data_IF_383974699182
#
_entry.id   IF_383974699182
#
_cell.length_a   1.000
_cell.length_b   1.000
_cell.length_c   1.000
_cell.angle_alpha   90.00
_cell.angle_beta   90.00
_cell.angle_gamma   90.00
#
_symmetry.space_group_name_H-M   'P 1'
#
loop_
_entity.id
_entity.type
_entity.pdbx_description
1 polymer ?
#
# COMPACT_ATOMS: atom_id res chain seq x y z
N UNK A 1 4.84 8.59 3.08
CA UNK A 1 3.71 9.34 2.85
C UNK A 1 2.68 8.64 2.28
N UNK A 2 1.58 8.82 2.52
CA UNK A 2 0.19 7.89 1.74
C UNK A 2 0.37 8.27 0.17
N UNK A 3 0.25 7.25 -0.41
CA UNK A 3 0.46 7.28 -1.59
C UNK A 3 -1.32 6.86 -2.40
N UNK A 4 -2.03 5.86 -1.95
CA UNK A 4 -3.05 5.23 -1.94
C UNK A 4 -3.80 4.55 -0.88
N UNK A 5 -4.79 5.16 -0.92
CA UNK A 5 -5.67 4.58 0.07
C UNK A 5 -6.83 3.49 -0.75
N UNK A 6 -6.82 1.87 -0.24
CA UNK A 6 -7.89 1.17 -0.75
C UNK A 6 -8.80 1.72 0.21
N UNK A 7 -10.40 0.57 -0.14
CA UNK A 7 -11.58 0.29 0.16
C UNK A 7 -11.45 -0.29 1.73
N UNK A 8 -11.98 0.29 2.27
CA UNK A 8 -12.53 -0.52 3.88
C UNK A 8 -13.05 -1.89 3.10
N UNK A 9 -12.84 -3.12 3.66
CA UNK A 9 -13.51 -4.57 2.39
C UNK A 9 -13.83 -5.42 3.94
N UNK A 10 -15.04 -6.12 3.89
CA UNK A 10 -15.34 -6.80 5.52
C UNK A 10 -14.85 -8.42 4.41
N UNK A 11 -14.59 -9.03 5.41
CA UNK A 11 -13.93 -10.60 5.18
C UNK A 11 -15.12 -11.54 6.04
N UNK A 12 -15.41 -12.82 5.43
CA UNK A 12 -15.93 -13.60 6.19
C UNK A 12 -15.18 -15.19 5.65
N UNK A 13 -14.38 -15.46 6.67
CA UNK A 13 -13.87 -16.91 6.42
C UNK A 13 -14.29 -18.20 7.57
N UNK A 14 -14.29 -19.26 7.80
CA UNK A 14 -14.41 -20.44 8.68
C UNK A 14 -13.80 -19.83 10.17
N UNK A 15 -12.91 -19.38 9.95
CA UNK A 15 -11.63 -18.65 11.22
C UNK A 15 -12.72 -17.27 11.63
N UNK A 16 -12.99 -16.37 11.15
CA UNK A 16 -12.89 -15.23 11.47
C UNK A 16 -13.97 -14.37 10.31
N UNK A 17 -14.11 -13.45 10.94
CA UNK A 17 -15.18 -12.39 10.30
C UNK A 17 -14.56 -11.25 10.30
N UNK A 18 -14.39 -9.93 10.07
CA UNK A 18 -14.30 -8.67 10.63
C UNK A 18 -14.16 -7.90 9.05
N UNK A 19 -13.08 -6.75 9.28
CA UNK A 19 -12.90 -5.62 8.51
C UNK A 19 -11.41 -5.93 8.18
N UNK A 20 -10.98 -5.16 6.63
CA UNK A 20 -9.86 -5.07 6.42
C UNK A 20 -9.51 -3.34 5.55
N UNK A 21 -8.09 -3.08 5.83
CA UNK A 21 -8.04 -1.72 5.04
C UNK A 21 -6.78 -1.86 4.69
N UNK A 22 -6.73 -1.46 3.27
CA UNK A 22 -4.68 -1.46 2.62
C UNK A 22 -4.76 -0.16 2.17
N UNK A 23 -3.56 0.12 2.59
CA UNK A 23 -2.80 1.66 1.53
C UNK A 23 -1.21 1.18 1.33
N UNK A 24 -1.14 1.78 0.74
CA UNK A 24 -0.02 1.96 -0.18
C UNK A 24 0.62 3.44 0.29
N UNK A 25 2.07 2.90 0.84
CA UNK A 25 2.94 3.86 1.74
C UNK A 25 4.23 3.69 0.83
N UNK A 26 4.49 5.16 0.60
CA UNK A 26 5.97 5.90 0.09
C UNK A 26 7.08 6.15 0.74
N UNK A 27 8.21 5.93 1.01
CA UNK A 27 9.43 6.65 1.64
C UNK A 27 9.78 7.74 0.65
N UNK A 28 10.80 8.61 1.14
CA UNK A 28 11.44 9.35 0.37
C UNK A 28 12.60 8.94 -0.54
N UNK A 29 12.83 7.46 -0.53
CA UNK A 29 13.88 7.00 -1.58
C UNK A 29 13.01 6.63 -2.94
N UNK A 30 11.37 6.23 -2.66
CA UNK A 30 10.27 5.94 -3.73
C UNK A 30 10.12 4.88 -2.92
N UNK A 31 10.26 3.99 -2.50
CA UNK A 31 10.23 2.55 -1.45
C UNK A 31 8.53 2.23 -1.52
N UNK A 32 7.81 1.77 -1.79
CA UNK A 32 6.51 1.32 -1.90
C UNK A 32 6.32 0.26 -0.68
N UNK A 33 5.58 0.52 -0.23
CA UNK A 33 5.00 -0.20 0.86
C UNK A 33 3.92 -0.92 1.02
N UNK A 34 3.51 -2.25 1.35
CA UNK A 34 2.17 -2.37 1.60
C UNK A 34 1.30 -2.09 3.07
N UNK A 35 1.02 -1.28 3.40
CA UNK A 35 0.28 -1.15 4.96
C UNK A 35 -1.07 -1.92 4.91
N UNK A 36 -1.41 -2.63 6.04
CA UNK A 36 -2.39 -3.73 6.38
C UNK A 36 -3.08 -3.19 7.60
N UNK A 37 -4.31 -2.96 7.69
CA UNK A 37 -4.92 -2.84 9.15
C UNK A 37 -6.24 -3.68 9.19
N UNK A 38 -6.33 -4.60 10.22
CA UNK A 38 -7.53 -5.38 10.80
C UNK A 38 -8.36 -5.12 11.72
N UNK A 39 -10.06 -5.07 11.83
CA UNK A 39 -10.28 -5.45 12.70
C UNK A 39 -10.61 -3.71 13.53
N UNK A 40 -10.10 -3.67 14.47
CA UNK A 40 -10.06 -2.33 15.68
C UNK A 40 -8.87 -1.40 15.37
N UNK A 41 -7.65 -1.72 14.45
CA UNK A 41 -6.69 -1.05 13.82
C UNK A 41 -7.49 0.03 12.53
N UNK A 42 -8.43 -0.53 11.96
CA UNK A 42 -8.84 0.03 11.01
C UNK A 42 -10.16 1.10 11.62
N UNK A 43 -10.87 0.74 12.58
CA UNK A 43 -11.54 2.04 13.58
C UNK A 43 -10.75 2.83 14.12
N UNK A 44 -9.44 2.51 14.75
CA UNK A 44 -8.66 3.28 14.93
C UNK A 44 -8.20 4.77 14.24
N UNK A 45 -7.61 3.84 13.08
CA UNK A 45 -7.16 4.89 11.66
C UNK A 45 -8.22 5.42 10.60
N UNK A 46 -9.06 5.31 10.89
CA UNK A 46 -10.29 5.69 9.72
C UNK A 46 -10.16 7.10 9.83
N UNK A 47 -10.09 8.06 8.85
CA UNK A 47 -10.12 9.44 9.15
C UNK A 47 -8.33 10.14 9.35
N UNK A 48 -8.06 9.39 9.82
CA UNK A 48 -6.43 9.52 10.45
C UNK A 48 -5.57 9.71 9.01
N UNK A 49 -5.61 8.73 8.12
CA UNK A 49 -4.60 9.01 6.90
C UNK A 49 -5.49 9.83 5.71
N UNK A 50 -4.97 10.90 5.11
CA UNK A 50 -4.98 11.33 4.07
C UNK A 50 -3.95 11.29 2.59
N UNK A 51 -4.60 11.01 1.58
CA UNK A 51 -3.95 11.22 0.55
C UNK A 51 -2.51 12.27 0.19
N UNK A 52 -1.84 12.04 -0.07
CA UNK A 52 -0.54 13.04 -0.25
C UNK A 52 0.15 13.53 1.32
N UNK A 53 -0.47 12.84 2.19
CA UNK A 53 0.27 13.71 3.72
C UNK A 53 1.21 12.44 4.26
N UNK A 54 2.46 13.41 4.86
CA UNK A 54 3.44 12.57 5.25
C UNK A 54 3.41 11.90 6.88
N UNK A 55 3.85 10.37 7.48
CA UNK A 55 2.93 10.38 8.83
C UNK A 55 4.79 9.86 9.00
N UNK A 56 5.02 9.70 10.54
CA UNK A 56 5.72 8.57 11.47
C UNK A 56 4.95 7.61 12.06
N UNK A 57 5.07 6.44 11.46
CA UNK A 57 4.84 5.16 12.36
C UNK A 57 5.46 4.41 12.60
N UNK A 58 5.38 4.16 14.07
CA UNK A 58 5.80 3.52 14.93
C UNK A 58 4.98 2.34 15.60
N UNK A 59 5.56 1.18 16.14
CA UNK A 59 5.02 -0.06 16.97
C UNK A 59 4.31 -0.63 16.00
N UNK A 60 4.52 -0.91 14.66
CA UNK A 60 3.87 -1.65 13.54
C UNK A 60 4.86 -2.93 13.52
N UNK A 61 3.85 -3.59 13.29
CA UNK A 61 4.21 -4.96 12.97
C UNK A 61 4.86 -5.48 11.31
N UNK A 62 6.34 -5.67 10.85
CA UNK A 62 6.58 -5.83 9.84
C UNK A 62 6.60 -7.52 9.26
N UNK A 63 6.17 -8.10 8.64
CA UNK A 63 6.20 -9.32 7.83
C UNK A 63 6.13 -9.75 6.52
N UNK A 64 6.20 -10.73 5.88
CA UNK A 64 6.28 -10.90 4.57
C UNK A 64 4.73 -11.12 3.97
N UNK A 65 4.74 -10.51 2.42
CA UNK A 65 3.58 -10.89 2.15
C UNK A 65 2.70 -12.12 2.16
N UNK A 66 1.15 -12.00 1.99
CA UNK A 66 0.79 -13.39 2.19
C UNK A 66 0.84 -13.57 0.00
N UNK A 67 1.19 -14.51 -0.04
CA UNK A 67 1.74 -15.05 -1.68
C UNK A 67 0.32 -15.27 -2.16
N UNK A 68 -1.00 -15.74 -1.61
CA UNK A 68 -2.01 -15.37 -1.87
C UNK A 68 -2.76 -14.32 -2.32
N UNK A 69 -2.21 -13.29 -2.01
CA UNK A 69 -2.48 -11.85 -2.28
C UNK A 69 -1.27 -11.13 -2.95
N UNK A 70 -1.74 -10.34 -4.01
CA UNK A 70 -0.73 -9.11 -4.84
C UNK A 70 -0.39 -8.17 -3.74
N UNK A 71 0.99 -7.99 -3.61
CA UNK A 71 1.61 -7.05 -2.60
C UNK A 71 2.16 -6.11 -3.86
N UNK A 72 2.58 -4.91 -3.44
CA UNK A 72 3.31 -3.62 -4.01
C UNK A 72 4.72 -3.75 -3.46
N UNK A 73 5.59 -4.77 -2.61
CA UNK A 73 6.08 -4.89 -2.20
C UNK A 73 6.44 -6.27 -2.34
N UNK A 74 7.50 -7.55 -2.92
CA UNK A 74 7.88 -8.17 -2.87
C UNK A 74 8.08 -9.12 -1.73
N UNK A 75 8.75 -8.89 -0.18
CA UNK A 75 9.12 -8.72 0.51
C UNK A 75 8.66 -8.58 2.13
N UNK A 76 8.13 -7.19 1.93
CA UNK A 76 7.74 -7.22 3.16
C UNK A 76 6.22 -6.11 3.23
N UNK A 77 5.53 -6.19 4.28
CA UNK A 77 3.74 -5.77 4.60
C UNK A 77 3.80 -5.36 6.13
N UNK A 78 3.28 -4.38 6.46
CA UNK A 78 3.25 -3.27 7.25
C UNK A 78 1.95 -3.40 7.96
N UNK A 79 1.72 -4.49 8.91
CA UNK A 79 0.68 -4.63 9.55
C UNK A 79 0.71 -3.06 10.86
N UNK A 80 -0.60 -2.42 10.44
CA UNK A 80 -0.66 -1.85 11.80
C UNK A 80 -1.75 -1.99 13.13
N UNK A 81 -1.44 -2.15 13.95
CA UNK A 81 -2.24 -2.43 15.19
C UNK A 81 -2.84 -1.38 15.88
N UNK A 82 -4.00 -1.55 16.95
CA UNK A 82 -4.58 -0.70 17.48
C UNK A 82 -3.12 0.22 18.18
N UNK A 83 -2.30 -0.69 18.84
CA UNK A 83 -0.45 0.22 19.75
C UNK A 83 0.24 0.80 18.89
N UNK A 84 -0.30 0.60 17.46
CA UNK A 84 0.26 1.65 16.76
C UNK A 84 0.55 3.24 16.76
N UNK A 85 1.77 3.52 16.92
CA UNK A 85 1.09 5.36 16.99
C UNK A 85 1.30 5.64 15.36
N UNK A 86 0.41 7.02 14.78
CA UNK A 86 0.62 7.47 13.56
C UNK A 86 0.70 8.83 14.04
N UNK A 87 1.70 9.71 13.74
CA UNK A 87 1.58 11.09 13.86
C UNK A 87 1.64 11.92 12.38
N UNK A 88 1.15 12.44 12.13
CA UNK A 88 1.27 13.18 10.68
C UNK A 88 2.59 14.21 10.74
N UNK A 89 2.97 14.23 9.62
CA UNK A 89 4.37 15.03 10.03
C UNK A 89 4.27 16.57 8.62
N UNK A 90 4.79 17.29 8.67
CA UNK A 90 5.34 18.01 7.80
C UNK A 90 6.21 18.33 6.72
N UNK A 91 6.91 16.69 6.62
CA UNK A 91 7.94 16.31 5.74
C UNK A 91 7.64 16.43 4.29
N UNK A 92 8.29 16.89 3.33
CA UNK A 92 7.75 16.84 2.10
C UNK A 92 8.63 15.91 1.32
N UNK A 93 8.09 15.18 -0.01
CA UNK A 93 8.39 14.40 -0.22
C UNK A 93 8.86 14.99 -2.21
N UNK A 94 9.78 14.77 -2.42
CA UNK A 94 10.29 15.23 -3.81
C UNK A 94 9.37 14.87 -4.71
N UNK A 95 8.97 15.49 -5.62
CA UNK A 95 7.79 14.90 -6.85
C UNK A 95 8.73 13.95 -7.37
N UNK A 96 9.82 14.00 -7.75
CA UNK A 96 10.86 13.07 -8.74
C UNK A 96 10.42 11.65 -8.69
N UNK A 97 10.50 11.44 -6.96
CA UNK A 97 9.88 10.16 -6.71
C UNK A 97 8.63 9.13 -7.83
N UNK A 98 7.57 10.16 -8.12
CA UNK A 98 6.87 9.41 -9.03
C UNK A 98 7.02 9.47 -9.82
N UNK A 99 7.86 10.14 -10.71
CA UNK A 99 8.13 10.76 -12.01
C UNK A 99 8.71 9.67 -12.86
N UNK A 100 9.50 8.39 -11.76
CA UNK A 100 10.20 7.14 -12.94
C UNK A 100 9.56 6.34 -13.41
N UNK A 101 8.14 5.73 -13.04
CA UNK A 101 7.75 5.17 -13.70
C UNK A 101 6.34 4.97 -15.04
N UNK A 102 6.83 5.75 -15.79
CA UNK A 102 5.89 6.32 -16.61
C UNK A 102 6.96 5.72 -18.08
N UNK A 103 6.11 4.42 -18.44
CA UNK A 103 6.57 3.72 -20.02
C UNK A 103 5.90 4.52 -21.30
N UNK A 104 6.58 5.23 -21.74
CA UNK A 104 6.09 5.78 -23.04
C UNK A 104 5.21 4.88 -23.82
N UNK A 105 3.89 5.15 -24.24
CA UNK A 105 2.94 4.66 -25.04
C UNK A 105 3.92 3.99 -26.20
N UNK A 106 4.63 4.70 -27.05
CA UNK A 106 5.33 3.71 -27.45
C UNK A 106 5.66 2.27 -27.70
N UNK A 107 6.65 2.31 -26.49
CA UNK A 107 7.19 1.19 -25.82
C UNK A 107 6.29 -0.03 -25.39
N UNK A 108 4.87 0.59 -24.93
CA UNK A 108 3.54 -0.32 -24.57
C UNK A 108 3.53 -1.02 -25.78
N UNK A 109 2.95 -0.13 -26.77
CA UNK A 109 2.39 -0.78 -27.82
C UNK A 109 3.05 -2.17 -28.67
N UNK A 110 4.45 -2.64 -28.45
CA UNK A 110 5.67 -3.17 -28.97
C UNK A 110 5.14 -4.48 -27.85
N UNK A 111 4.83 -4.30 -26.86
CA UNK A 111 4.70 -6.06 -25.93
C UNK A 111 3.31 -6.53 -26.28
N UNK A 112 2.45 -5.62 -26.98
CA UNK A 112 0.82 -6.09 -26.97
C UNK A 112 1.00 -6.93 -28.44
N UNK A 113 1.82 -6.73 -29.27
CA UNK A 113 2.04 -7.12 -30.82
C UNK A 113 2.47 -8.57 -30.67
N UNK A 114 3.59 -8.89 -29.51
CA UNK A 114 4.19 -10.21 -28.85
C UNK A 114 3.67 -11.68 -28.60
N UNK A 115 2.25 -10.83 -28.17
CA UNK A 115 1.54 -11.93 -27.53
C UNK A 115 -0.12 -12.27 -28.30
N UNK A 116 0.05 -12.47 -29.52
CA UNK A 116 -0.84 -12.54 -30.44
C UNK A 116 -0.71 -13.88 -31.42
N UNK A 117 0.21 -14.77 -30.78
CA UNK A 117 0.60 -15.72 -31.69
C UNK A 117 0.35 -16.86 -30.68
N UNK A 118 -0.59 -17.38 -30.07
CA UNK A 118 -0.76 -18.90 -29.64
C UNK A 118 -1.78 -18.87 -30.13
N UNK A 119 -2.67 -19.11 -31.34
CA UNK A 119 -3.42 -19.90 -31.35
C UNK A 119 -3.42 -21.66 -31.45
#
# INVERSE_FOLDING_TARGET
MVLRQGTIETFNNVQNNGRIWKMILVDNMGTKIQAVMFNEAVRKFEGIFQHSKAYLISNGTVKKPNEKFTNVHPSLELVLQPHTDVRETTSTFDAHIFAHEFVKFKKVQKHIEINSYVG
#
